data_IF_381908036207
#
_entry.id   IF_381908036207
#
_cell.length_a   1.000
_cell.length_b   1.000
_cell.length_c   1.000
_cell.angle_alpha   90.00
_cell.angle_beta   90.00
_cell.angle_gamma   90.00
#
_symmetry.space_group_name_H-M   'P 1'
#
loop_
_entity.id
_entity.type
_entity.pdbx_description
1 polymer ?
#
# COMPACT_ATOMS: atom_id res chain seq x y z
N UNK A 1 -16.63 -6.72 -9.13
CA UNK A 1 -17.35 -5.91 -9.19
C UNK A 1 -16.80 -4.80 -10.56
N UNK A 2 -17.88 -4.54 -11.74
CA UNK A 2 -17.46 -4.17 -12.81
C UNK A 2 -18.53 -2.98 -12.76
N UNK A 3 -17.91 -1.66 -13.59
CA UNK A 3 -18.70 -0.63 -14.04
C UNK A 3 -18.07 -0.09 -15.37
N UNK A 4 -19.69 0.05 -16.20
CA UNK A 4 -19.44 0.63 -17.59
C UNK A 4 -18.87 2.15 -18.03
N UNK A 5 -18.01 2.58 -18.50
CA UNK A 5 -17.67 3.96 -18.38
C UNK A 5 -19.23 4.73 -19.04
N UNK A 6 -19.53 5.55 -18.89
CA UNK A 6 -20.77 6.51 -19.20
C UNK A 6 -21.80 6.50 -18.58
N UNK A 7 -22.01 5.41 -17.19
CA UNK A 7 -23.17 5.20 -16.94
C UNK A 7 -22.72 5.88 -15.53
N UNK A 8 -24.19 6.33 -14.73
CA UNK A 8 -24.07 6.66 -13.20
C UNK A 8 -23.95 5.16 -12.54
N UNK A 9 -23.04 4.80 -12.28
CA UNK A 9 -22.89 3.67 -11.33
C UNK A 9 -22.36 3.82 -10.09
N UNK A 10 -22.46 2.66 -9.35
CA UNK A 10 -21.66 2.16 -8.42
C UNK A 10 -20.09 2.70 -7.64
N UNK A 11 -19.82 4.16 -7.23
CA UNK A 11 -17.81 4.24 -7.49
C UNK A 11 -16.91 3.59 -6.73
N UNK A 12 -17.24 2.67 -5.91
CA UNK A 12 -16.47 1.60 -5.51
C UNK A 12 -16.09 0.04 -6.51
N UNK A 13 -16.65 0.30 -7.98
CA UNK A 13 -16.57 -1.01 -8.58
C UNK A 13 -14.85 -1.26 -8.60
N UNK A 14 -13.82 -2.41 -8.59
CA UNK A 14 -12.44 -2.49 -9.18
C UNK A 14 -12.18 -2.60 -10.64
N UNK A 15 -13.10 -2.31 -11.51
CA UNK A 15 -12.99 -2.38 -13.06
C UNK A 15 -13.89 -1.36 -13.27
N UNK A 16 -13.34 -0.78 -14.55
CA UNK A 16 -14.37 0.16 -14.99
C UNK A 16 -13.73 -0.30 -16.64
N UNK A 17 -15.24 -0.40 -17.65
CA UNK A 17 -14.31 -1.03 -18.97
C UNK A 17 -15.54 -0.22 -19.90
N UNK A 18 -15.39 -0.17 -21.00
CA UNK A 18 -16.04 0.43 -22.00
C UNK A 18 -16.09 -0.40 -23.52
N UNK A 19 -16.32 -0.53 -24.55
CA UNK A 19 -16.02 -1.36 -25.82
C UNK A 19 -14.66 -1.60 -26.45
N UNK A 20 -13.95 -1.03 -25.91
CA UNK A 20 -12.36 -1.09 -26.13
C UNK A 20 -11.29 -0.79 -25.32
N UNK A 21 -11.37 -0.39 -23.71
CA UNK A 21 -11.11 0.04 -22.80
C UNK A 21 -11.15 -0.79 -21.55
N UNK A 22 -10.28 -1.46 -20.51
CA UNK A 22 -10.11 -1.60 -19.14
C UNK A 22 -9.21 -0.73 -18.79
N UNK A 23 -9.84 -0.27 -17.47
CA UNK A 23 -9.59 0.79 -16.44
C UNK A 23 -9.77 -0.13 -15.19
N UNK A 24 -8.39 -0.34 -14.52
CA UNK A 24 -7.95 -0.58 -12.76
C UNK A 24 -8.25 0.76 -11.87
N UNK A 25 -9.18 0.53 -11.38
CA UNK A 25 -9.51 1.67 -10.03
C UNK A 25 -8.16 1.64 -8.73
N UNK A 26 -8.08 2.42 -8.15
CA UNK A 26 -6.96 2.14 -6.93
C UNK A 26 -7.43 1.06 -6.10
N UNK A 27 -8.90 0.78 -6.00
CA UNK A 27 -9.51 -0.10 -4.82
C UNK A 27 -9.06 -1.66 -5.55
N UNK A 28 -8.71 -1.64 -7.32
CA UNK A 28 -8.28 -3.24 -7.52
C UNK A 28 -6.87 -3.12 -6.87
N UNK A 29 -5.94 -2.07 -7.53
CA UNK A 29 -4.38 -2.21 -7.00
C UNK A 29 -4.25 -2.71 -5.42
N UNK A 30 -5.14 -1.79 -4.63
CA UNK A 30 -4.96 -1.96 -3.09
C UNK A 30 -5.39 -3.67 -2.97
N UNK A 31 -6.32 -4.12 -3.77
CA UNK A 31 -6.84 -5.56 -3.10
C UNK A 31 -5.89 -6.95 -4.40
N UNK A 32 -5.63 -6.56 -5.05
CA UNK A 32 -4.19 -6.88 -5.41
C UNK A 32 -2.84 -7.26 -5.00
N UNK A 33 -2.88 -6.34 -4.06
CA UNK A 33 -1.41 -6.21 -3.13
C UNK A 33 -1.83 -6.62 -2.23
N UNK A 34 -3.09 -6.77 -1.44
CA UNK A 34 -2.85 -7.46 -0.25
C UNK A 34 -3.06 -9.20 -0.93
N UNK A 35 -4.07 -9.41 -1.71
CA UNK A 35 -3.79 -10.84 -2.12
C UNK A 35 -2.86 -11.45 -2.19
N UNK A 36 -1.51 -10.65 -3.14
CA UNK A 36 -0.21 -10.82 -3.34
C UNK A 36 0.88 -11.17 -1.95
N UNK A 37 0.49 -10.28 -1.14
CA UNK A 37 1.15 -10.18 0.22
C UNK A 37 0.48 -10.55 1.45
N UNK A 38 0.14 -12.37 1.84
CA UNK A 38 -0.48 -12.41 2.58
C UNK A 38 0.75 -12.97 3.47
N UNK A 39 0.71 -12.78 4.80
CA UNK A 39 1.27 -13.21 5.76
C UNK A 39 0.58 -14.28 6.30
N UNK A 40 1.46 -15.56 7.57
CA UNK A 40 0.95 -16.60 8.02
C UNK A 40 -0.37 -15.85 9.53
N UNK A 41 0.17 -14.84 9.89
CA UNK A 41 0.11 -14.65 11.28
C UNK A 41 0.46 -13.03 11.40
N UNK A 42 -0.62 -12.30 11.89
CA UNK A 42 -0.29 -10.85 12.35
C UNK A 42 0.54 -10.76 14.01
N UNK A 43 1.53 -9.76 13.51
CA UNK A 43 2.86 -9.17 14.34
C UNK A 43 1.76 -8.07 15.03
N UNK A 44 2.00 -7.89 16.20
CA UNK A 44 1.01 -7.05 17.22
C UNK A 44 1.95 -5.87 17.47
N UNK A 45 1.71 -4.26 17.15
CA UNK A 45 2.35 -3.36 17.20
C UNK A 45 2.14 -2.48 18.62
N UNK A 46 2.96 -2.67 20.18
CA UNK A 46 2.52 -2.60 21.28
C UNK A 46 2.88 -0.80 21.61
N UNK A 47 1.27 -0.59 21.09
CA UNK A 47 1.18 1.27 21.13
C UNK A 47 1.47 1.68 20.61
N UNK A 48 2.58 1.41 19.11
CA UNK A 48 2.75 2.18 18.38
C UNK A 48 1.79 2.75 17.23
N UNK A 49 0.44 1.97 17.00
CA UNK A 49 -0.28 2.32 15.87
C UNK A 49 -1.24 3.61 16.14
N UNK A 50 -1.08 3.55 17.30
CA UNK A 50 -1.96 4.72 18.00
C UNK A 50 -1.10 6.07 17.89
N UNK A 51 0.40 6.36 17.47
CA UNK A 51 1.03 7.38 17.41
C UNK A 51 1.17 7.39 15.62
N UNK A 52 1.33 6.42 15.26
CA UNK A 52 1.07 6.12 13.47
C UNK A 52 0.08 6.69 13.28
N UNK A 53 -1.10 6.38 13.98
CA UNK A 53 -3.08 6.84 13.68
C UNK A 53 -2.87 8.63 13.30
N UNK A 54 -2.13 8.97 14.89
CA UNK A 54 -2.14 10.83 15.00
C UNK A 54 -1.06 11.64 13.89
N UNK A 55 -0.33 10.91 13.40
CA UNK A 55 0.42 11.25 12.03
C UNK A 55 -0.35 10.67 10.64
N UNK A 56 -1.56 10.22 11.02
CA UNK A 56 -2.19 10.12 9.38
C UNK A 56 -1.60 8.28 9.25
N UNK A 57 -1.01 7.90 9.27
CA UNK A 57 -0.12 6.89 8.88
C UNK A 57 -0.93 5.27 9.32
N UNK A 58 -1.43 4.48 8.73
CA UNK A 58 -2.02 3.08 9.14
C UNK A 58 -1.36 2.19 8.63
N UNK A 59 -0.83 1.32 9.80
CA UNK A 59 -0.13 0.34 9.49
C UNK A 59 -0.60 -0.91 9.69
N UNK A 60 -0.07 -2.33 9.30
CA UNK A 60 -0.40 -3.43 9.85
C UNK A 60 0.82 -4.34 8.83
N UNK A 61 1.38 -5.22 9.66
CA UNK A 61 2.56 -6.10 10.19
C UNK A 61 1.81 -7.72 10.21
N UNK A 62 2.42 -8.55 9.12
CA UNK A 62 1.56 -9.89 9.21
C UNK A 62 3.63 -10.20 9.04
N UNK A 63 3.60 -11.78 9.50
CA UNK A 63 4.82 -12.30 9.35
C UNK A 63 4.37 -13.77 8.46
N UNK A 64 4.74 -14.24 7.83
CA UNK A 64 5.11 -15.94 7.11
C UNK A 64 6.02 -16.69 8.24
N UNK A 65 5.89 -18.23 8.31
CA UNK A 65 6.33 -19.42 8.65
C UNK A 65 7.80 -19.40 8.28
N UNK A 66 7.87 -18.84 7.18
CA UNK A 66 9.64 -18.74 6.64
C UNK A 66 10.03 -17.24 7.23
N UNK A 67 9.56 -16.62 8.00
CA UNK A 67 10.01 -16.01 8.62
C UNK A 67 10.02 -14.48 7.93
N UNK A 68 9.88 -14.20 6.79
CA UNK A 68 9.91 -12.72 6.01
C UNK A 68 8.55 -12.28 6.83
N UNK A 69 9.03 -10.47 7.12
CA UNK A 69 8.28 -9.58 7.74
C UNK A 69 7.43 -8.87 6.14
N UNK A 70 6.13 -8.24 6.58
CA UNK A 70 5.32 -8.24 5.50
C UNK A 70 4.49 -6.53 6.22
N UNK A 71 5.19 -5.63 5.74
CA UNK A 71 4.34 -4.38 6.31
C UNK A 71 3.80 -3.93 5.29
N UNK A 72 2.09 -3.71 5.18
CA UNK A 72 1.58 -2.86 4.75
C UNK A 72 0.97 -1.26 5.56
N UNK A 73 1.42 -0.26 4.82
CA UNK A 73 1.49 1.20 5.15
C UNK A 73 0.12 1.64 4.47
N UNK A 74 -0.20 2.90 4.43
CA UNK A 74 -0.98 3.98 3.93
C UNK A 74 -0.63 5.22 4.42
N UNK A 75 0.56 6.04 3.93
CA UNK A 75 0.43 7.61 4.15
C UNK A 75 -0.81 8.65 3.47
N UNK A 76 -1.34 8.87 4.30
CA UNK A 76 -2.79 9.87 3.95
C UNK A 76 -2.20 11.31 3.87
N UNK A 77 -1.00 11.80 4.10
CA UNK A 77 -0.40 12.93 4.34
C UNK A 77 0.03 13.47 3.09
N UNK A 78 -0.05 14.61 2.64
CA UNK A 78 0.23 15.30 1.36
C UNK A 78 2.32 14.98 1.34
N UNK A 79 2.46 14.77 2.22
CA UNK A 79 4.06 15.01 2.31
C UNK A 79 4.46 13.41 2.52
N UNK A 80 6.05 12.88 2.45
CA UNK A 80 6.28 11.65 2.53
C UNK A 80 6.74 11.24 4.07
N UNK A 81 6.63 10.28 4.68
CA UNK A 81 6.58 9.93 5.66
C UNK A 81 7.74 9.19 6.38
N UNK A 82 8.55 9.12 6.86
CA UNK A 82 9.28 7.85 7.00
C UNK A 82 9.43 7.26 8.23
N UNK A 83 8.84 6.00 7.91
CA UNK A 83 8.04 5.04 8.60
C UNK A 83 9.74 4.35 9.76
N UNK A 84 9.73 4.34 10.70
CA UNK A 84 11.16 3.63 11.60
C UNK A 84 10.37 1.96 11.66
N UNK A 85 11.43 0.88 11.12
CA UNK A 85 11.55 -0.58 11.28
C UNK A 85 12.37 -0.75 12.52
N UNK A 86 11.88 -1.26 13.23
CA UNK A 86 12.74 -2.48 14.30
C UNK A 86 12.33 -3.33 14.68
N UNK A 87 13.17 -4.23 14.88
CA UNK A 87 12.79 -5.76 15.72
C UNK A 87 11.87 -5.37 17.10
N UNK A 88 11.99 -7.04 17.49
CA UNK A 88 10.98 -6.55 19.09
C UNK A 88 11.59 -6.38 20.35
N UNK A 89 13.47 -6.45 19.93
CA UNK A 89 13.85 -5.83 21.06
C UNK A 89 14.19 -4.37 20.47
N UNK A 90 13.45 -3.60 19.60
CA UNK A 90 13.61 -2.32 19.75
C UNK A 90 14.97 -1.91 18.92
N UNK A 91 15.40 -2.66 18.42
CA UNK A 91 17.07 -2.78 17.15
C UNK A 91 16.39 -2.50 16.30
N UNK A 92 17.62 -1.54 15.33
CA UNK A 92 17.04 -1.18 14.30
C UNK A 92 17.12 -2.39 13.15
N UNK A 93 15.82 -1.91 11.74
CA UNK A 93 15.82 -3.71 11.08
C UNK A 93 16.76 -3.03 9.82
N UNK A 94 17.21 -3.88 9.55
CA UNK A 94 18.91 -4.01 8.49
C UNK A 94 18.41 -4.73 7.84
N UNK A 95 17.86 -5.46 6.62
CA UNK A 95 17.40 -6.10 5.18
C UNK A 95 17.14 -5.72 4.06
N UNK A 96 17.81 -6.52 3.14
CA UNK A 96 17.17 -6.26 1.65
C UNK A 96 16.41 -6.55 1.48
N UNK A 97 15.21 -6.02 0.99
CA UNK A 97 13.91 -6.41 0.35
C UNK A 97 13.31 -5.77 -0.58
N UNK A 98 12.12 -5.87 -0.87
CA UNK A 98 11.36 -5.03 -2.12
C UNK A 98 9.77 -4.17 -1.24
N UNK A 99 9.92 -3.12 -1.83
CA UNK A 99 8.39 -2.24 -1.42
C UNK A 99 7.85 -2.12 -3.18
N UNK A 100 6.35 -2.44 -3.20
CA UNK A 100 5.74 -2.02 -3.73
C UNK A 100 4.87 -1.03 -3.51
N UNK A 101 4.32 0.39 -3.74
CA UNK A 101 3.91 1.60 -3.90
C UNK A 101 2.77 1.48 -5.15
N UNK A 102 1.57 1.60 -4.33
CA UNK A 102 0.33 2.24 -5.36
C UNK A 102 0.31 3.54 -4.54
N UNK A 103 0.63 4.68 -6.01
CA UNK A 103 0.24 6.01 -6.01
C UNK A 103 -0.78 6.69 -7.18
N UNK A 104 -1.20 7.72 -7.05
CA UNK A 104 -1.52 8.38 -8.22
C UNK A 104 -0.70 8.52 -9.73
N UNK A 105 -1.22 8.36 -10.73
CA UNK A 105 -0.73 8.28 -11.88
C UNK A 105 -1.27 9.31 -12.64
N UNK A 106 -0.72 10.95 -12.23
CA UNK A 106 -1.73 11.97 -13.23
C UNK A 106 -2.62 12.61 -12.93
N UNK A 107 -3.34 13.13 -13.63
CA UNK A 107 -4.37 13.89 -13.63
C UNK A 107 -5.59 12.65 -14.07
N UNK A 108 -6.59 13.03 -12.94
CA UNK A 108 -7.82 12.04 -13.56
C UNK A 108 -8.59 13.03 -14.53
N UNK A 109 -8.67 12.43 -15.48
CA UNK A 109 -9.70 12.28 -16.47
C UNK A 109 -11.42 12.60 -16.25
N UNK A 110 -12.04 13.42 -16.53
CA UNK A 110 -13.76 13.73 -16.07
C UNK A 110 -13.94 12.02 -16.82
N UNK A 111 -15.12 11.93 -15.57
CA UNK A 111 -15.85 10.55 -15.72
C UNK A 111 -14.87 9.52 -15.85
N UNK A 112 -13.54 9.35 -15.34
CA UNK A 112 -12.81 8.32 -15.41
C UNK A 112 -12.51 8.35 -13.92
N UNK A 113 -12.19 6.29 -13.77
CA UNK A 113 -11.59 6.46 -12.73
C UNK A 113 -10.15 6.95 -12.57
N UNK A 114 -9.70 7.10 -10.90
CA UNK A 114 -8.75 7.80 -10.97
C UNK A 114 -7.45 6.88 -11.44
N UNK A 115 -6.39 7.52 -11.95
CA UNK A 115 -5.37 6.69 -12.70
C UNK A 115 -4.24 6.77 -11.63
N UNK A 116 -3.80 5.00 -11.64
CA UNK A 116 -3.51 4.83 -10.17
C UNK A 116 -2.03 3.69 -11.03
N UNK A 117 -0.94 3.26 -10.65
CA UNK A 117 -0.12 2.82 -10.95
C UNK A 117 0.73 2.21 -9.59
N UNK A 118 1.24 0.67 -9.82
CA UNK A 118 2.32 0.28 -8.70
C UNK A 118 3.24 0.35 -9.31
N UNK A 119 4.35 0.37 -8.51
CA UNK A 119 5.88 0.59 -8.62
C UNK A 119 6.22 -0.84 -8.10
N UNK A 120 7.08 -1.38 -8.58
CA UNK A 120 8.02 -2.35 -7.47
C UNK A 120 9.14 -2.32 -7.70
N UNK A 121 9.91 -2.05 -6.33
CA UNK A 121 11.53 -1.55 -6.27
C UNK A 121 12.37 -2.50 -5.19
N UNK A 122 13.94 -2.82 -5.34
CA UNK A 122 14.43 -3.16 -4.66
C UNK A 122 14.75 -2.03 -3.47
N UNK A 123 14.39 -2.55 -1.88
CA UNK A 123 15.15 -1.68 -0.57
C UNK A 123 16.19 -1.72 -0.06
N UNK A 124 16.72 -1.22 0.12
CA UNK A 124 17.63 -1.59 1.33
C UNK A 124 17.29 -0.78 2.41
N UNK A 125 16.44 -1.74 3.54
CA UNK A 125 16.43 -0.83 4.84
C UNK A 125 17.02 -0.95 5.82
N UNK A 126 17.52 0.25 6.67
CA UNK A 126 18.82 0.70 7.59
C UNK A 126 17.69 1.53 8.94
N UNK A 127 16.82 0.65 9.20
CA UNK A 127 16.11 1.31 10.26
C UNK A 127 14.55 1.91 9.79
N UNK A 128 14.83 2.44 8.23
CA UNK A 128 13.45 2.91 7.94
C UNK A 128 13.04 2.69 6.54
N UNK A 129 11.92 2.53 5.84
CA UNK A 129 11.68 3.01 4.95
C UNK A 129 10.98 4.55 4.50
N UNK A 130 11.04 4.89 3.33
CA UNK A 130 9.96 6.45 2.78
C UNK A 130 8.82 6.35 2.41
N UNK A 131 7.82 6.32 3.08
CA UNK A 131 6.61 6.10 2.41
C UNK A 131 5.99 7.25 1.64
N UNK A 132 5.76 7.22 0.31
CA UNK A 132 5.39 8.74 -0.48
C UNK A 132 3.94 9.39 -0.06
N UNK A 133 4.00 10.66 -0.62
CA UNK A 133 2.24 11.45 0.07
C UNK A 133 1.35 10.70 -0.58
N UNK A 134 0.58 10.33 -0.13
CA UNK A 134 -0.70 9.84 -0.19
C UNK A 134 -0.71 8.40 -1.50
N UNK A 135 -0.20 7.55 -0.29
CA UNK A 135 0.32 6.36 -1.27
C UNK A 135 0.05 5.08 0.17
N UNK A 136 -0.36 4.12 -0.69
CA UNK A 136 -0.49 2.75 -0.08
C UNK A 136 0.86 1.74 -0.55
N UNK A 137 1.81 1.27 0.64
CA UNK A 137 3.01 0.74 0.38
C UNK A 137 2.69 -0.45 0.92
N UNK A 138 3.26 -1.55 0.27
CA UNK A 138 3.61 -3.16 0.80
C UNK A 138 5.11 -3.13 0.96
N UNK A 139 6.18 -3.48 1.70
CA UNK A 139 7.30 -3.42 1.77
C UNK A 139 7.32 -5.38 2.76
N UNK A 140 8.25 -5.81 2.02
CA UNK A 140 8.65 -7.28 2.35
C UNK A 140 10.30 -7.85 2.55
N UNK A 141 10.49 -8.28 3.60
CA UNK A 141 11.95 -8.75 3.89
C UNK A 141 12.03 -9.49 4.54
#
# INVERSE_FOLDING_TARGET
LFNRIGHSQWKPDMIWFDAENVYLTPNYYVQKLFANHLGDYTVEMEGQEKALRADSIYVSVTRTWAGEVIVKAVNTNAQPYTLALADEQGAKTEADGKIWTLERAGEKPENMPEPSKVTENAVRIDGSVILPAKSFSVIRY
#
